data_IF_503216400294
#
_entry.id   IF_503216400294
#
_cell.length_a   1.000
_cell.length_b   1.000
_cell.length_c   1.000
_cell.angle_alpha   90.00
_cell.angle_beta   90.00
_cell.angle_gamma   90.00
#
_symmetry.space_group_name_H-M   'P 1'
#
loop_
_entity.id
_entity.type
_entity.pdbx_description
1 polymer ?
#
# COMPACT_ATOMS: atom_id res chain seq x y z
N UNK A 1 8.33 -4.86 7.29
CA UNK A 1 7.62 -4.41 8.71
C UNK A 1 6.30 -5.45 8.39
N UNK A 2 5.51 -6.72 9.45
CA UNK A 2 4.74 -7.01 8.89
C UNK A 2 3.25 -6.18 10.08
N UNK A 3 3.32 -5.43 10.06
CA UNK A 3 2.83 -4.31 11.04
C UNK A 3 2.80 -2.85 10.56
N UNK A 4 2.01 -2.24 10.13
CA UNK A 4 1.76 -0.99 9.94
C UNK A 4 0.77 -0.19 11.03
N UNK A 5 1.12 0.69 11.97
CA UNK A 5 0.34 1.37 12.94
C UNK A 5 -0.44 2.52 12.79
N UNK A 6 -1.27 2.89 12.19
CA UNK A 6 -2.20 4.30 12.52
C UNK A 6 -2.32 5.34 13.81
N UNK A 7 -1.80 6.62 13.62
CA UNK A 7 -1.78 7.09 14.57
C UNK A 7 -2.22 8.93 14.31
N UNK A 8 -2.20 9.33 15.68
CA UNK A 8 -2.13 10.68 15.19
C UNK A 8 -0.76 11.45 15.03
N UNK A 9 -0.80 12.19 14.09
CA UNK A 9 0.15 12.83 13.33
C UNK A 9 1.10 13.71 14.62
N UNK A 10 0.76 14.64 15.93
CA UNK A 10 1.42 14.84 16.71
C UNK A 10 2.13 14.30 17.72
N UNK A 11 1.83 13.40 17.60
CA UNK A 11 3.17 12.21 18.32
C UNK A 11 4.35 11.89 17.58
N UNK A 12 4.22 11.73 16.63
CA UNK A 12 5.57 11.13 15.49
C UNK A 12 5.59 9.27 15.52
N UNK A 13 4.91 8.58 16.63
CA UNK A 13 4.74 7.28 16.88
C UNK A 13 4.25 6.16 16.15
N UNK A 14 3.48 6.64 15.12
CA UNK A 14 2.67 5.85 14.26
C UNK A 14 3.07 5.68 12.70
N UNK A 15 3.20 4.64 12.06
CA UNK A 15 3.78 4.55 10.65
C UNK A 15 2.80 5.18 9.83
N UNK A 16 2.03 5.52 9.67
CA UNK A 16 0.70 6.28 9.31
C UNK A 16 0.07 7.20 10.17
N UNK A 17 1.24 8.78 9.90
CA UNK A 17 0.26 9.44 11.03
C UNK A 17 -0.72 10.06 10.54
N UNK A 18 -1.88 10.75 10.88
CA UNK A 18 -2.96 11.02 10.73
C UNK A 18 -3.46 12.31 11.26
N UNK A 19 -3.19 13.57 10.54
CA UNK A 19 -3.80 14.59 11.39
C UNK A 19 -5.93 14.40 11.68
N UNK A 20 -5.91 13.77 12.34
CA UNK A 20 -7.20 13.56 13.16
C UNK A 20 -7.55 13.62 14.70
N UNK A 21 -8.57 13.44 15.35
CA UNK A 21 -8.65 13.28 16.58
C UNK A 21 -8.72 11.92 16.94
N UNK A 22 -7.85 11.55 16.17
CA UNK A 22 -7.42 9.56 17.21
C UNK A 22 -6.61 9.66 18.04
N UNK A 23 -5.98 8.56 18.53
CA UNK A 23 -5.08 8.63 19.22
C UNK A 23 -3.83 8.42 18.96
N UNK A 24 -2.85 8.21 19.68
CA UNK A 24 -1.00 8.43 18.96
C UNK A 24 -0.90 7.24 18.49
N UNK A 25 -1.15 5.99 19.16
CA UNK A 25 -1.33 4.77 18.59
C UNK A 25 -3.26 4.38 18.19
N UNK A 26 -3.67 4.16 17.45
CA UNK A 26 -5.00 4.01 17.35
C UNK A 26 -5.19 2.68 17.00
N UNK A 27 -4.77 2.26 15.94
CA UNK A 27 -4.92 0.73 15.15
C UNK A 27 -3.72 0.37 14.64
N UNK A 28 -4.18 -0.81 13.82
CA UNK A 28 -2.93 -1.50 13.26
C UNK A 28 -3.37 -2.37 12.45
N UNK A 29 -2.91 -2.30 10.72
CA UNK A 29 -3.33 -3.52 10.01
C UNK A 29 -1.61 -4.23 10.28
N UNK A 30 -2.37 -5.66 10.70
CA UNK A 30 -1.70 -6.76 11.11
C UNK A 30 -1.37 -7.83 9.44
N UNK A 31 -0.16 -8.22 8.53
CA UNK A 31 -0.25 -9.17 7.90
C UNK A 31 -0.08 -10.10 8.17
N UNK A 32 -0.94 -11.40 7.63
CA UNK A 32 -0.08 -12.63 8.08
C UNK A 32 -0.32 -13.37 6.77
N UNK A 33 0.89 -14.56 7.27
CA UNK A 33 1.45 -15.33 6.00
C UNK A 33 0.81 -16.62 6.74
N UNK A 34 0.28 -17.56 5.75
CA UNK A 34 0.24 -19.27 6.15
C UNK A 34 0.51 -19.67 4.25
N UNK A 35 0.83 -21.15 4.69
CA UNK A 35 1.14 -21.74 3.47
C UNK A 35 -0.02 -22.19 3.28
N UNK A 36 -1.15 -22.73 3.48
CA UNK A 36 -2.54 -22.91 3.28
C UNK A 36 -2.96 -21.80 2.79
N UNK A 37 -2.89 -20.53 3.07
CA UNK A 37 -4.17 -19.03 2.66
C UNK A 37 -3.92 -17.99 2.52
N UNK A 38 -2.06 -18.13 1.96
CA UNK A 38 -1.56 -17.19 1.59
C UNK A 38 -1.16 -15.78 2.32
N UNK A 39 -1.25 -14.40 1.59
CA UNK A 39 -1.02 -13.57 2.54
C UNK A 39 -2.32 -12.68 2.58
N UNK A 40 -2.86 -12.66 4.02
CA UNK A 40 -3.64 -11.65 4.81
C UNK A 40 -3.57 -10.86 5.44
N UNK A 41 -4.86 -10.17 5.60
CA UNK A 41 -4.15 -8.38 6.52
C UNK A 41 -5.73 -8.40 7.30
N UNK A 42 -5.29 -8.22 8.76
CA UNK A 42 -6.49 -8.02 10.21
C UNK A 42 -6.27 -6.53 9.95
N UNK A 43 -7.27 -5.95 10.31
CA UNK A 43 -6.82 -5.01 11.50
C UNK A 43 -7.42 -5.06 12.99
N UNK A 44 -6.47 -4.33 13.81
CA UNK A 44 -6.35 -4.72 15.37
C UNK A 44 -6.49 -2.95 15.97
N UNK A 45 -7.34 -3.28 16.98
CA UNK A 45 -7.50 -1.49 17.65
C UNK A 45 -6.04 -2.00 18.42
N UNK A 46 -5.84 -0.66 19.31
CA UNK A 46 -4.70 -0.53 20.17
C UNK A 46 -4.70 0.81 21.41
N UNK A 47 -4.38 0.25 22.41
CA UNK A 47 -4.30 1.16 23.52
C UNK A 47 -6.21 1.50 24.00
N UNK A 48 -7.00 0.32 23.60
CA UNK A 48 -8.09 0.63 24.23
C UNK A 48 -9.25 1.44 23.11
N UNK A 49 -9.06 1.85 21.91
CA UNK A 49 -9.06 2.45 21.22
C UNK A 49 -10.24 2.05 20.53
N UNK A 50 -11.61 2.54 20.40
CA UNK A 50 -12.28 2.25 19.45
C UNK A 50 -12.13 2.06 18.07
N UNK A 51 -11.93 0.94 16.64
CA UNK A 51 -11.78 0.79 15.89
C UNK A 51 -13.35 0.10 15.57
N UNK A 52 -13.71 0.22 14.33
CA UNK A 52 -15.15 -0.14 13.87
C UNK A 52 -14.98 -0.79 12.28
N UNK A 53 -15.90 -1.60 11.86
CA UNK A 53 -15.83 -2.16 10.64
C UNK A 53 -17.14 -1.93 10.47
N UNK A 54 -17.82 -1.74 9.47
CA UNK A 54 -19.26 -1.13 8.90
C UNK A 54 -20.10 -0.71 10.39
N UNK A 55 -19.73 -0.16 11.04
CA UNK A 55 -20.39 0.62 12.31
C UNK A 55 -20.13 -0.35 13.55
N UNK A 56 -19.88 -1.36 13.44
CA UNK A 56 -19.37 -2.52 14.93
C UNK A 56 -18.17 -2.89 15.41
N UNK A 57 -17.68 -2.24 15.99
CA UNK A 57 -16.65 -2.04 17.08
C UNK A 57 -16.02 -3.72 17.48
N UNK A 58 -14.82 -3.54 17.16
CA UNK A 58 -13.85 -4.79 16.77
C UNK A 58 -12.70 -4.36 17.68
N UNK A 59 -11.98 -5.58 18.62
CA UNK A 59 -10.74 -5.54 18.94
C UNK A 59 -9.79 -5.93 17.72
N UNK A 60 -10.01 -7.16 16.87
CA UNK A 60 -9.25 -7.42 16.04
C UNK A 60 -9.97 -8.24 14.92
N UNK A 61 -9.95 -8.33 13.76
CA UNK A 61 -11.28 -8.34 12.51
C UNK A 61 -10.15 -8.40 11.39
N UNK A 62 -10.26 -9.76 10.59
CA UNK A 62 -9.92 -10.22 8.89
C UNK A 62 -10.59 -9.12 8.57
N UNK A 63 -9.53 -8.12 7.57
CA UNK A 63 -9.63 -7.03 5.98
C UNK A 63 -10.80 -7.91 4.89
N UNK A 64 -11.76 -7.72 4.47
CA UNK A 64 -12.03 -7.69 3.19
C UNK A 64 -11.77 -6.62 2.43
N UNK A 65 -12.45 -6.84 0.91
CA UNK A 65 -12.17 -6.18 -0.26
C UNK A 65 -13.25 -4.93 -0.22
N UNK A 66 -13.49 -3.78 0.14
CA UNK A 66 -14.24 -3.25 -0.01
C UNK A 66 -14.74 -2.89 1.92
N UNK A 67 -14.05 -2.79 2.60
CA UNK A 67 -14.15 -2.90 4.01
C UNK A 67 -14.04 -1.44 4.55
N UNK A 68 -14.85 -0.32 5.29
CA UNK A 68 -14.61 0.61 5.63
C UNK A 68 -14.02 0.48 7.05
N UNK A 69 -12.94 1.02 7.69
CA UNK A 69 -12.37 1.21 8.77
C UNK A 69 -12.52 2.41 9.25
N UNK A 70 -13.22 2.52 10.18
CA UNK A 70 -13.59 3.86 11.14
C UNK A 70 -12.66 3.54 12.68
N UNK A 71 -11.97 4.64 12.64
CA UNK A 71 -10.81 4.83 13.36
C UNK A 71 -11.42 6.20 14.37
N UNK A 72 -12.00 5.89 15.50
CA UNK A 72 -13.11 6.50 16.13
C UNK A 72 -14.17 7.22 15.73
N UNK A 73 -14.52 8.26 15.76
CA UNK A 73 -15.50 8.82 14.91
C UNK A 73 -14.85 10.30 13.52
N UNK A 74 -13.60 10.25 13.82
CA UNK A 74 -12.68 11.63 13.38
C UNK A 74 -12.11 10.84 12.10
N UNK A 75 -12.18 9.76 11.92
CA UNK A 75 -11.08 9.29 10.24
C UNK A 75 -11.44 7.97 10.42
N UNK A 76 -11.68 7.67 8.73
CA UNK A 76 -12.13 6.21 8.09
C UNK A 76 -11.06 6.13 7.03
N UNK A 77 -10.78 5.17 6.75
CA UNK A 77 -10.67 4.80 5.52
C UNK A 77 -10.72 3.07 4.93
N UNK A 78 -10.89 3.04 3.38
CA UNK A 78 -11.27 2.05 2.82
C UNK A 78 -10.21 1.18 2.37
N UNK A 79 -10.43 -0.44 3.15
CA UNK A 79 -9.22 -1.51 2.67
C UNK A 79 -9.69 -2.01 1.06
N UNK A 80 -8.97 -2.06 0.50
CA UNK A 80 -9.05 -2.49 -0.94
C UNK A 80 -7.67 -3.53 -1.12
N UNK A 81 -8.47 -4.71 -2.33
CA UNK A 81 -7.95 -5.75 -2.54
C UNK A 81 -8.21 -5.86 -4.51
N UNK A 82 -7.69 -4.60 -5.13
CA UNK A 82 -7.93 -4.31 -6.62
C UNK A 82 -7.77 -5.44 -7.19
N UNK A 83 -6.87 -6.11 -7.26
CA UNK A 83 -6.55 -7.46 -8.29
C UNK A 83 -6.39 -8.76 -7.26
N UNK A 84 -6.54 -9.75 -8.35
CA UNK A 84 -6.76 -11.09 -7.60
C UNK A 84 -5.15 -11.67 -8.27
N UNK A 85 -4.43 -10.88 -8.78
CA UNK A 85 -3.31 -11.63 -9.55
C UNK A 85 -1.91 -10.78 -8.15
N UNK A 86 -2.61 -9.81 -7.28
CA UNK A 86 -1.78 -9.44 -6.50
C UNK A 86 -2.22 -9.15 -4.82
N UNK A 87 -1.36 -9.68 -3.80
CA UNK A 87 -2.28 -9.56 -2.59
C UNK A 87 -1.27 -8.33 -1.92
N UNK A 88 -1.07 -7.54 -2.82
CA UNK A 88 -0.67 -6.02 -2.79
C UNK A 88 -1.89 -5.21 -1.94
N UNK A 89 -2.42 -4.59 -0.98
CA UNK A 89 -2.92 -3.93 -0.15
C UNK A 89 -3.47 -2.43 -0.77
N UNK A 90 -4.80 -1.71 -1.29
CA UNK A 90 -4.44 -0.85 -0.75
C UNK A 90 -5.44 0.39 -0.08
N UNK A 91 -4.98 1.02 0.91
CA UNK A 91 -5.46 1.66 1.94
C UNK A 91 -6.17 3.08 1.30
N UNK A 92 -7.99 3.58 1.12
CA UNK A 92 -7.97 4.72 0.50
C UNK A 92 -8.05 5.31 1.49
N UNK A 93 -7.79 6.92 1.78
CA UNK A 93 -7.99 7.71 2.57
C UNK A 93 -8.89 8.46 2.25
N UNK A 94 -9.42 9.74 3.22
CA UNK A 94 -10.72 10.46 2.35
C UNK A 94 -9.24 11.83 2.12
N UNK A 95 -9.81 12.40 1.27
CA UNK A 95 -9.26 13.75 0.62
C UNK A 95 -8.75 14.56 1.60
N UNK A 96 -9.30 15.06 2.83
CA UNK A 96 -9.25 15.64 4.21
C UNK A 96 -7.98 15.14 5.06
N UNK A 97 -7.43 13.97 4.71
CA UNK A 97 -6.91 13.34 5.65
C UNK A 97 -5.91 12.46 5.06
N UNK A 98 -5.59 13.19 3.79
CA UNK A 98 -4.10 12.59 3.06
C UNK A 98 -2.87 12.64 3.93
N UNK A 99 -2.31 11.58 3.66
CA UNK A 99 -0.99 11.61 4.60
C UNK A 99 0.40 12.28 3.78
N UNK A 100 0.97 13.23 3.76
CA UNK A 100 2.19 13.32 2.81
C UNK A 100 1.42 13.92 1.67
N UNK A 101 0.61 14.76 1.63
CA UNK A 101 -0.10 14.64 0.47
C UNK A 101 -0.93 13.71 -0.70
N UNK A 102 -0.77 12.10 0.09
CA UNK A 102 -1.37 11.34 -0.65
C UNK A 102 -2.26 10.68 0.20
N UNK A 103 -3.49 10.03 -0.97
CA UNK A 103 -4.62 9.55 -0.35
C UNK A 103 -4.81 8.37 -0.49
N UNK A 104 -3.76 7.66 -0.66
CA UNK A 104 -3.63 6.52 -1.49
C UNK A 104 -2.94 5.55 -1.07
N UNK A 105 -2.69 4.65 -0.08
CA UNK A 105 -1.05 3.80 0.48
C UNK A 105 -1.36 2.59 -0.39
N UNK A 106 -0.57 1.98 -0.69
CA UNK A 106 -0.32 1.05 -1.22
C UNK A 106 0.61 -0.47 0.14
N UNK A 107 0.43 -1.30 0.52
CA UNK A 107 0.65 -2.26 1.53
C UNK A 107 1.51 -3.19 0.59
N UNK A 108 2.47 -2.96 0.28
CA UNK A 108 3.40 -4.14 -0.47
C UNK A 108 3.71 -5.21 0.38
N UNK A 109 3.76 -6.83 -0.29
CA UNK A 109 4.35 -7.50 0.71
C UNK A 109 5.70 -7.71 0.73
N UNK A 110 6.36 -8.48 1.82
CA UNK A 110 8.19 -8.16 2.09
C UNK A 110 8.60 -9.32 0.90
N UNK A 111 7.84 -9.98 0.84
CA UNK A 111 9.24 -10.89 -0.75
C UNK A 111 7.52 -11.64 -1.69
N UNK A 112 8.86 -12.06 -2.91
CA UNK A 112 8.45 -11.73 -4.33
C UNK A 112 7.04 -13.14 -4.28
N UNK A 113 6.61 -13.09 -5.67
CA UNK A 113 5.47 -13.16 -6.18
C UNK A 113 3.58 -13.36 -5.57
N UNK A 114 3.95 -12.90 -3.64
CA UNK A 114 2.76 -12.72 -2.98
C UNK A 114 1.90 -11.13 -3.14
N UNK A 115 2.73 -10.29 -3.47
CA UNK A 115 1.85 -9.29 -4.67
C UNK A 115 2.89 -8.16 -5.00
N UNK A 116 2.51 -7.51 -6.15
CA UNK A 116 3.34 -6.52 -6.76
C UNK A 116 2.42 -5.22 -7.12
N UNK A 117 2.48 -3.96 -6.43
CA UNK A 117 1.74 -3.18 -6.83
C UNK A 117 1.71 -3.29 -8.74
N UNK A 118 0.65 -3.06 -9.02
CA UNK A 118 0.06 -3.06 -10.74
C UNK A 118 -0.28 -1.48 -10.82
N UNK A 119 0.23 -0.89 -11.79
CA UNK A 119 0.21 -0.09 -12.41
C UNK A 119 -0.40 0.24 -13.86
N UNK A 120 -1.57 0.48 -14.77
CA UNK A 120 -1.51 0.06 -16.51
C UNK A 120 -3.24 0.76 -16.40
N UNK A 121 -3.85 -0.41 -17.51
CA UNK A 121 -5.14 0.63 -17.84
C UNK A 121 -6.53 0.53 -17.67
N UNK A 122 -6.26 -1.49 -16.73
CA UNK A 122 -6.98 -1.93 -16.06
C UNK A 122 -7.72 -1.44 -14.66
N UNK A 123 -8.81 -1.44 -14.03
CA UNK A 123 -9.76 -1.12 -13.36
C UNK A 123 -8.92 -1.67 -11.95
N UNK A 124 -8.76 -3.13 -12.13
CA UNK A 124 -8.40 -4.15 -11.58
C UNK A 124 -6.75 -3.87 -10.98
N UNK A 125 -5.98 -2.72 -11.65
CA UNK A 125 -4.67 -2.05 -11.13
C UNK A 125 -4.89 -1.50 -9.53
N UNK A 126 -3.78 -1.30 -8.78
CA UNK A 126 -3.80 -0.42 -7.95
C UNK A 126 -3.72 0.91 -8.20
N UNK A 127 -2.95 1.22 -9.19
CA UNK A 127 -3.05 2.88 -9.87
C UNK A 127 -3.76 1.82 -11.38
N UNK A 128 -4.99 3.07 -11.63
CA UNK A 128 -5.29 2.93 -13.11
C UNK A 128 -4.95 4.03 -13.72
N UNK A 129 -4.55 3.45 -15.00
CA UNK A 129 -3.98 4.96 -15.82
C UNK A 129 -5.04 4.33 -17.09
N UNK A 130 -6.00 4.59 -17.54
CA UNK A 130 -7.37 4.47 -18.36
C UNK A 130 -6.74 5.10 -19.42
N UNK A 131 -6.57 4.77 -20.80
CA UNK A 131 -5.82 5.01 -22.22
C UNK A 131 -4.50 4.67 -22.35
N UNK A 132 -3.46 4.02 -21.27
CA UNK A 132 -2.67 3.70 -21.40
C UNK A 132 -2.79 2.56 -21.96
N UNK A 133 -1.32 1.66 -22.97
CA UNK A 133 -1.30 0.19 -23.75
C UNK A 133 -0.30 -0.48 -23.01
N UNK A 134 0.49 0.22 -21.93
CA UNK A 134 0.85 -0.84 -21.28
C UNK A 134 0.71 -0.82 -19.59
N UNK A 135 1.14 -2.22 -18.97
CA UNK A 135 1.06 -2.57 -17.59
C UNK A 135 2.43 -2.16 -17.03
N UNK A 136 2.83 -2.24 -16.09
CA UNK A 136 4.08 -2.40 -14.93
C UNK A 136 3.56 -2.79 -13.44
N UNK A 137 4.46 -3.50 -13.28
CA UNK A 137 4.31 -4.24 -12.15
C UNK A 137 5.33 -3.80 -11.01
N UNK A 138 5.27 -2.89 -9.42
CA UNK A 138 6.52 -3.00 -8.88
C UNK A 138 6.46 -4.04 -7.83
N UNK A 139 7.73 -4.31 -7.22
CA UNK A 139 7.67 -5.42 -6.45
C UNK A 139 8.72 -5.17 -5.38
N UNK A 140 9.03 -5.78 -4.16
CA UNK A 140 10.56 -5.71 -3.48
C UNK A 140 11.33 -6.95 -4.25
N UNK A 141 12.61 -6.66 -4.51
CA UNK A 141 13.42 -8.18 -5.06
C UNK A 141 13.55 -9.00 -4.07
N UNK A 142 12.98 -10.22 -4.30
CA UNK A 142 13.25 -11.25 -3.14
C UNK A 142 14.65 -11.25 -2.39
N UNK A 143 15.34 -11.15 -2.87
CA UNK A 143 17.14 -11.72 -2.68
C UNK A 143 17.46 -10.05 -1.97
N UNK A 144 16.97 -8.80 -1.61
CA UNK A 144 17.47 -8.12 -1.52
C UNK A 144 17.35 -7.70 -0.06
N UNK A 145 18.06 -7.20 0.60
CA UNK A 145 17.96 -7.21 2.53
C UNK A 145 17.73 -6.22 2.72
N UNK A 146 17.96 -4.94 1.77
CA UNK A 146 17.50 -3.26 1.89
C UNK A 146 15.64 -3.30 1.44
N UNK A 147 15.48 -4.63 0.89
CA UNK A 147 13.74 -4.22 0.06
C UNK A 147 14.15 -3.32 -0.73
N UNK A 148 14.78 -3.21 -1.82
CA UNK A 148 14.85 -2.76 -3.10
C UNK A 148 13.77 -2.94 -4.01
N UNK A 149 13.17 -2.00 -4.59
CA UNK A 149 12.01 -2.00 -5.40
C UNK A 149 12.36 -2.57 -7.00
N UNK A 150 12.07 -3.02 -7.85
CA UNK A 150 11.88 -3.73 -9.06
C UNK A 150 10.90 -3.60 -9.90
N UNK A 151 10.94 -3.00 -11.06
CA UNK A 151 9.95 -2.63 -12.05
C UNK A 151 10.29 -3.61 -13.22
N UNK A 152 8.96 -4.32 -13.90
CA UNK A 152 8.99 -5.50 -15.15
C UNK A 152 7.67 -4.97 -15.53
N UNK A 153 7.31 -5.31 -17.04
CA UNK A 153 6.17 -5.25 -17.55
C UNK A 153 6.19 -5.99 -18.92
N UNK A 154 5.53 -6.68 -19.32
CA UNK A 154 5.51 -7.64 -20.79
C UNK A 154 6.17 -6.55 -22.12
N UNK A 155 5.84 -5.52 -22.50
CA UNK A 155 6.98 -4.76 -23.09
C UNK A 155 8.61 -4.25 -22.77
N UNK A 156 8.63 -5.17 -21.11
CA UNK A 156 9.76 -4.46 -20.98
C UNK A 156 9.63 -2.70 -20.01
N UNK A 157 10.29 -2.67 -19.24
CA UNK A 157 10.39 -0.92 -19.02
C UNK A 157 11.45 -0.30 -18.75
N UNK A 158 11.77 1.20 -18.78
CA UNK A 158 12.79 1.81 -18.59
C UNK A 158 12.42 2.69 -17.46
N UNK A 159 13.90 2.70 -17.01
CA UNK A 159 14.41 3.18 -15.26
C UNK A 159 15.82 4.54 -15.71
N UNK A 160 14.47 5.84 -15.39
CA UNK A 160 15.45 6.83 -15.65
C UNK A 160 16.27 6.72 -17.48
N UNK A 161 15.44 6.24 -18.08
CA UNK A 161 15.61 6.23 -19.69
C UNK A 161 16.74 5.00 -20.33
N UNK A 162 17.35 3.93 -19.06
CA UNK A 162 17.58 2.88 -19.23
C UNK A 162 16.86 1.84 -19.35
N UNK A 163 16.54 1.33 -21.09
CA UNK A 163 15.11 0.29 -21.08
C UNK A 163 15.93 -1.21 -20.87
N UNK A 164 15.04 -2.01 -20.28
CA UNK A 164 15.42 -3.39 -19.45
C UNK A 164 14.16 -4.15 -19.83
N UNK A 165 14.27 -5.30 -20.80
CA UNK A 165 13.35 -6.17 -21.22
C UNK A 165 12.92 -7.20 -19.98
N UNK A 166 13.46 -7.47 -18.83
CA UNK A 166 12.92 -8.03 -17.66
C UNK A 166 12.71 -7.24 -16.44
N UNK A 167 13.70 -7.35 -15.32
CA UNK A 167 13.62 -6.83 -14.14
C UNK A 167 14.69 -5.22 -14.41
N UNK A 168 13.64 -4.07 -13.60
CA UNK A 168 15.18 -2.96 -13.76
C UNK A 168 14.38 -2.65 -12.01
N UNK A 169 15.84 -2.00 -11.42
CA UNK A 169 16.04 -1.56 -10.37
C UNK A 169 14.87 -0.66 -10.02
N UNK A 170 14.21 0.21 -9.02
CA UNK A 170 13.81 1.26 -9.05
C UNK A 170 14.17 1.62 -8.14
N UNK A 171 15.03 3.15 -7.74
CA UNK A 171 15.06 3.73 -6.65
C UNK A 171 14.37 4.82 -6.51
N UNK A 172 14.57 5.29 -5.28
CA UNK A 172 13.59 6.51 -5.15
C UNK A 172 14.35 7.84 -5.76
N UNK A 173 13.34 8.73 -6.33
CA UNK A 173 13.83 9.18 -7.77
C UNK A 173 13.75 9.41 -8.74
N UNK A 174 13.42 7.79 -9.24
CA UNK A 174 13.44 6.97 -10.52
C UNK A 174 12.33 7.39 -11.20
N UNK A 175 12.42 7.46 -12.35
CA UNK A 175 11.69 7.47 -13.82
C UNK A 175 11.68 6.48 -14.48
N UNK A 176 10.08 6.13 -13.72
CA UNK A 176 9.52 4.39 -15.03
C UNK A 176 8.52 4.57 -16.04
N UNK A 177 9.36 3.99 -16.87
CA UNK A 177 7.99 4.06 -18.09
C UNK A 177 8.13 2.93 -18.71
N UNK A 178 6.75 2.61 -18.97
CA UNK A 178 6.48 1.26 -19.77
C UNK A 178 5.14 1.58 -21.00
N UNK A 179 5.64 1.14 -22.15
CA UNK A 179 4.79 1.97 -23.15
C UNK A 179 4.54 2.99 -23.21
N UNK A 180 3.05 4.05 -22.73
CA UNK A 180 2.73 5.05 -22.86
C UNK A 180 2.76 5.96 -21.46
N UNK A 181 2.78 4.91 -20.04
CA UNK A 181 2.99 5.29 -18.89
C UNK A 181 4.30 5.88 -18.60
N UNK A 182 4.33 6.49 -17.63
CA UNK A 182 5.34 7.15 -16.72
C UNK A 182 5.01 7.79 -15.44
N UNK A 183 5.75 7.08 -14.60
CA UNK A 183 5.65 7.45 -13.47
C UNK A 183 6.64 7.96 -12.24
N UNK A 184 6.73 8.46 -11.84
CA UNK A 184 8.01 9.05 -10.83
C UNK A 184 7.94 8.33 -9.40
N UNK A 185 8.92 7.08 -8.90
CA UNK A 185 9.08 6.69 -8.04
C UNK A 185 9.69 7.56 -6.65
N UNK A 186 9.25 7.64 -5.58
CA UNK A 186 9.20 8.29 -4.37
C UNK A 186 9.28 7.68 -2.97
N UNK A 187 10.27 7.83 -2.25
CA UNK A 187 10.16 6.82 -1.30
C UNK A 187 9.24 8.11 0.14
N UNK A 188 8.30 7.67 0.62
CA UNK A 188 7.56 8.25 1.78
C UNK A 188 9.08 7.80 2.81
N UNK A 189 9.54 9.39 3.30
CA UNK A 189 10.89 9.31 4.05
C UNK A 189 10.24 8.69 5.56
N UNK A 190 11.26 7.66 6.24
CA UNK A 190 10.57 7.21 7.33
C UNK A 190 10.53 8.43 8.71
N UNK A 191 9.65 8.67 9.15
CA UNK A 191 9.46 9.70 9.95
C UNK A 191 10.15 9.20 11.41
N UNK A 192 11.46 9.81 11.79
CA UNK A 192 11.91 9.21 12.71
C UNK A 192 11.49 9.35 13.91
#
# INVERSE_FOLDING_TARGET
>A
KDRVIFGNAVTAIADIAILAAIGPRHAAIVRSTSFHGGVAYDVEALDGRPVAIRGKVIDRQRLVDGDVVSLGRDFEFTFRLPSERSRAALLQLPSAHGVDGVHRIVLLPPTGRAGALLIGPSETCHVSTPGTQGECEIAREPESAGGDLIAQGPGGVAVDGDAARGKAPCLDGSVLAADDLRAAIRNAAPRG
#
